data_IF_816753090316
#
_entry.id   IF_816753090316
#
_cell.length_a   1.000
_cell.length_b   1.000
_cell.length_c   1.000
_cell.angle_alpha   90.00
_cell.angle_beta   90.00
_cell.angle_gamma   90.00
#
_symmetry.space_group_name_H-M   'P 1'
#
loop_
_entity.id
_entity.type
_entity.pdbx_description
1 polymer ?
#
# COMPACT_ATOMS: atom_id res chain seq x y z
N UNK A 1 17.60 -25.19 -2.82
CA UNK A 1 16.11 -24.88 -3.18
C UNK A 1 15.22 -24.35 -3.74
N UNK A 2 15.19 -22.65 -3.73
CA UNK A 2 14.45 -21.81 -4.35
C UNK A 2 14.89 -22.02 -5.82
N UNK A 3 15.83 -22.56 -6.57
CA UNK A 3 16.00 -22.43 -7.98
C UNK A 3 15.11 -23.73 -8.77
N UNK A 4 15.53 -25.07 -7.83
CA UNK A 4 14.59 -25.90 -8.34
C UNK A 4 13.10 -25.84 -8.29
N UNK A 5 12.47 -24.97 -6.81
CA UNK A 5 11.14 -24.57 -7.03
C UNK A 5 10.71 -23.89 -8.12
N UNK A 6 11.59 -22.89 -8.79
CA UNK A 6 11.34 -22.37 -9.97
C UNK A 6 11.17 -23.00 -11.09
N UNK A 7 11.84 -23.72 -11.38
CA UNK A 7 12.22 -24.81 -12.79
C UNK A 7 10.55 -25.68 -12.76
N UNK A 8 10.47 -26.57 -11.45
CA UNK A 8 9.52 -26.97 -10.96
C UNK A 8 7.98 -26.36 -11.23
N UNK A 9 8.08 -24.77 -11.25
CA UNK A 9 6.76 -24.00 -11.45
C UNK A 9 7.10 -23.60 -13.12
N UNK A 10 8.12 -23.44 -13.49
CA UNK A 10 8.11 -22.91 -15.22
C UNK A 10 7.44 -24.37 -15.52
N UNK A 11 7.96 -25.56 -15.44
CA UNK A 11 7.39 -26.75 -16.11
C UNK A 11 5.81 -26.48 -16.07
N UNK A 12 5.03 -26.55 -14.78
CA UNK A 12 3.73 -26.58 -14.89
C UNK A 12 2.87 -25.45 -15.09
N UNK A 13 3.61 -24.19 -15.39
CA UNK A 13 2.85 -22.87 -16.32
C UNK A 13 3.03 -23.42 -17.65
N UNK A 14 4.02 -24.16 -18.31
CA UNK A 14 4.21 -24.71 -19.48
C UNK A 14 3.43 -25.35 -19.96
N UNK A 15 3.24 -26.44 -18.93
CA UNK A 15 1.71 -27.14 -19.57
C UNK A 15 0.46 -26.71 -19.41
N UNK A 16 0.27 -25.92 -19.03
CA UNK A 16 -1.12 -25.20 -19.41
C UNK A 16 -0.57 -24.10 -20.59
N UNK A 17 0.38 -23.67 -21.24
CA UNK A 17 0.34 -22.89 -22.32
C UNK A 17 1.04 -21.76 -22.24
N UNK A 18 1.59 -21.39 -20.70
CA UNK A 18 1.93 -19.83 -20.53
C UNK A 18 3.55 -20.30 -20.12
N UNK A 19 4.13 -19.15 -21.16
CA UNK A 19 5.67 -18.84 -21.40
C UNK A 19 5.99 -17.69 -20.03
N UNK A 20 6.34 -18.63 -18.81
CA UNK A 20 6.67 -17.68 -17.81
C UNK A 20 7.56 -16.63 -17.85
N UNK A 21 8.99 -16.64 -18.78
CA UNK A 21 9.68 -15.90 -19.32
C UNK A 21 9.29 -14.65 -19.52
N UNK A 22 8.48 -14.99 -21.09
CA UNK A 22 7.97 -13.84 -21.49
C UNK A 22 6.78 -13.09 -20.47
N UNK A 23 5.70 -13.48 -19.52
CA UNK A 23 5.41 -13.13 -18.65
C UNK A 23 5.68 -12.38 -17.69
N UNK A 24 6.87 -12.46 -17.35
CA UNK A 24 7.65 -11.71 -16.21
C UNK A 24 8.11 -10.72 -16.90
N UNK A 25 8.70 -10.94 -17.87
CA UNK A 25 8.82 -9.63 -18.67
C UNK A 25 8.24 -8.54 -19.15
N UNK A 26 6.81 -9.04 -19.67
CA UNK A 26 5.40 -8.98 -19.66
C UNK A 26 5.02 -7.81 -18.23
N UNK A 27 5.32 -8.44 -17.48
CA UNK A 27 4.67 -7.83 -16.02
C UNK A 27 5.89 -6.72 -15.61
N UNK A 28 6.70 -6.82 -15.93
CA UNK A 28 8.22 -5.38 -15.33
C UNK A 28 7.21 -4.52 -15.83
N UNK A 29 6.40 -4.34 -16.95
CA UNK A 29 5.86 -2.89 -17.52
C UNK A 29 5.02 -2.54 -16.85
N UNK A 30 4.11 -3.26 -16.20
CA UNK A 30 2.56 -3.13 -15.52
C UNK A 30 2.45 -2.93 -14.38
N UNK A 31 1.73 -1.87 -14.83
CA UNK A 31 1.66 -0.84 -13.57
C UNK A 31 0.54 -1.74 -12.55
N UNK A 32 1.00 -1.94 -11.63
CA UNK A 32 0.12 -2.36 -10.06
C UNK A 32 -0.25 -1.47 -9.04
N UNK A 33 -1.76 -0.86 -8.81
CA UNK A 33 -2.31 -0.32 -7.76
C UNK A 33 -2.28 -0.60 -6.63
N UNK A 34 -2.21 -0.21 -5.43
CA UNK A 34 -2.12 -0.55 -4.33
C UNK A 34 -3.33 -0.06 -3.64
N UNK A 35 -4.40 -0.74 -3.45
CA UNK A 35 -5.47 0.00 -3.28
C UNK A 35 -6.00 -0.68 -1.58
N UNK A 36 -6.39 0.93 -0.76
CA UNK A 36 -7.36 0.33 0.18
C UNK A 36 -6.02 -0.17 1.33
N UNK A 37 -4.60 0.40 1.04
CA UNK A 37 -3.41 -0.14 1.84
C UNK A 37 -3.72 0.21 3.43
N UNK A 38 -3.75 -0.39 4.51
CA UNK A 38 -4.06 -0.76 5.81
C UNK A 38 -3.78 -1.13 6.89
N UNK A 39 -2.01 -0.46 6.61
CA UNK A 39 -0.84 -1.15 7.96
C UNK A 39 -1.12 -0.72 9.03
N UNK A 40 -2.32 0.25 9.03
CA UNK A 40 -2.00 0.78 10.63
C UNK A 40 -3.80 0.31 11.40
N UNK A 41 -4.17 -1.01 11.15
CA UNK A 41 -5.36 -1.37 11.46
C UNK A 41 -6.47 -0.47 11.32
N UNK A 42 -6.79 0.22 10.10
CA UNK A 42 -8.12 0.60 9.51
C UNK A 42 -8.29 2.03 10.36
N UNK A 43 -7.60 2.29 11.14
CA UNK A 43 -7.78 4.00 11.88
C UNK A 43 -6.96 5.27 11.33
N UNK A 44 -5.89 5.33 10.68
CA UNK A 44 -5.44 5.75 9.78
C UNK A 44 -4.59 6.82 11.18
N UNK A 45 -4.43 8.24 10.55
CA UNK A 45 -3.98 9.16 10.82
C UNK A 45 -5.03 10.42 11.59
N UNK A 46 -5.92 10.07 11.70
CA UNK A 46 -7.07 10.62 12.15
C UNK A 46 -7.43 10.68 13.71
N UNK A 47 -7.22 12.13 14.47
CA UNK A 47 -7.13 12.09 15.40
C UNK A 47 -9.17 11.81 16.21
N UNK A 48 -9.26 10.98 17.01
CA UNK A 48 -10.80 10.54 16.99
C UNK A 48 -11.16 11.41 17.86
N UNK A 49 -11.92 11.96 18.11
CA UNK A 49 -13.10 12.67 19.02
C UNK A 49 -13.74 12.20 19.49
N UNK A 50 -14.07 11.12 20.24
CA UNK A 50 -15.06 10.41 21.18
C UNK A 50 -15.06 8.99 20.75
N UNK A 51 -16.18 7.97 21.39
CA UNK A 51 -16.22 6.72 21.40
C UNK A 51 -16.64 6.16 19.51
N UNK A 52 -16.19 5.35 19.51
CA UNK A 52 -16.30 4.39 18.25
C UNK A 52 -18.13 4.10 18.23
N UNK A 53 -18.50 4.55 17.70
CA UNK A 53 -20.25 3.74 17.09
C UNK A 53 -20.88 3.13 15.66
N UNK A 54 -20.56 1.93 16.17
CA UNK A 54 -21.09 1.27 15.43
C UNK A 54 -19.95 0.77 13.87
N UNK A 55 -20.15 0.22 13.05
CA UNK A 55 -18.85 -0.67 12.10
C UNK A 55 -18.43 -1.63 12.21
N UNK A 56 -17.49 -2.18 11.14
CA UNK A 56 -16.89 -3.26 11.48
C UNK A 56 -15.60 -2.47 11.70
N UNK A 57 -15.21 -2.84 13.03
CA UNK A 57 -13.31 -2.29 12.72
C UNK A 57 -12.68 -3.24 13.18
N UNK A 58 -11.85 -3.15 12.32
CA UNK A 58 -10.98 -4.39 12.16
C UNK A 58 -10.08 -3.99 13.01
N UNK A 59 -9.97 -5.29 14.18
CA UNK A 59 -9.06 -5.29 15.02
C UNK A 59 -8.03 -6.49 14.62
N UNK A 60 -7.25 -5.58 13.43
CA UNK A 60 -6.15 -6.31 13.43
C UNK A 60 -5.10 -6.20 14.85
N UNK A 61 -5.40 -6.20 15.86
CA UNK A 61 -4.58 -5.93 16.81
C UNK A 61 -3.24 -6.54 17.05
N UNK A 62 -2.34 -6.44 15.66
CA UNK A 62 -1.24 -6.91 14.77
C UNK A 62 0.21 -5.68 15.44
N UNK A 63 1.70 -6.43 15.90
CA UNK A 63 2.53 -5.49 16.99
C UNK A 63 2.99 -4.23 16.17
N UNK A 64 2.89 -4.65 14.23
CA UNK A 64 3.96 -4.22 13.50
C UNK A 64 2.69 -2.98 12.95
N UNK A 65 1.75 -2.72 13.32
CA UNK A 65 0.97 -1.39 12.45
C UNK A 65 1.84 -0.15 12.42
N UNK A 66 1.45 0.69 11.62
CA UNK A 66 2.04 1.59 11.26
C UNK A 66 1.08 2.64 12.61
N UNK A 67 1.99 3.74 13.40
CA UNK A 67 1.32 4.54 14.09
C UNK A 67 1.62 6.18 13.53
N UNK A 68 2.05 6.50 12.85
CA UNK A 68 2.25 7.53 11.88
C UNK A 68 2.32 7.54 9.92
N UNK A 69 2.14 8.24 9.74
CA UNK A 69 2.59 8.39 8.33
C UNK A 69 3.79 8.15 7.95
N UNK A 70 5.02 8.66 8.41
CA UNK A 70 6.29 7.62 8.13
C UNK A 70 6.80 6.60 8.13
N UNK A 71 6.30 5.61 9.48
CA UNK A 71 6.28 4.12 9.21
C UNK A 71 5.18 3.87 8.22
N UNK A 72 3.69 4.21 8.25
CA UNK A 72 3.59 3.70 6.65
C UNK A 72 4.11 3.71 5.28
N UNK A 73 4.81 4.91 5.50
CA UNK A 73 5.44 5.26 4.06
C UNK A 73 6.87 4.20 3.80
N UNK A 74 7.39 3.66 5.08
CA UNK A 74 8.16 2.83 5.08
C UNK A 74 7.93 1.18 4.74
N UNK A 75 7.00 0.97 5.37
CA UNK A 75 6.07 -0.16 5.35
C UNK A 75 5.19 -0.32 4.64
N UNK A 76 5.10 0.35 2.83
CA UNK A 76 4.87 0.52 1.69
C UNK A 76 5.86 0.30 1.00
N UNK A 77 7.28 0.96 0.97
CA UNK A 77 7.95 0.40 0.40
C UNK A 77 9.10 -0.46 0.45
N UNK A 78 8.59 -0.92 1.64
CA UNK A 78 9.11 -2.50 2.05
C UNK A 78 8.21 -3.34 1.13
N UNK A 79 6.92 -3.37 1.17
CA UNK A 79 6.14 -3.94 0.60
C UNK A 79 6.32 -3.93 -1.12
N UNK A 80 6.66 -2.98 -1.74
CA UNK A 80 6.71 -2.60 -3.08
C UNK A 80 8.50 -3.56 -3.14
N UNK A 81 8.76 -3.37 -2.68
CA UNK A 81 10.68 -3.86 -2.76
C UNK A 81 10.47 -5.58 -2.70
N UNK A 82 9.23 -6.32 -2.67
CA UNK A 82 9.05 -7.52 -2.46
C UNK A 82 8.06 -7.76 -4.44
N UNK A 83 7.56 -6.48 -4.72
CA UNK A 83 6.44 -6.59 -6.07
C UNK A 83 7.45 -5.97 -7.12
N UNK A 84 7.87 -6.83 -7.99
CA UNK A 84 7.99 -6.00 -9.70
C UNK A 84 7.21 -5.07 -10.18
N UNK A 85 8.01 -4.28 -10.80
CA UNK A 85 7.37 -3.58 -11.72
C UNK A 85 7.39 -2.08 -11.33
N UNK A 86 6.40 -1.54 -11.58
CA UNK A 86 5.54 0.29 -10.98
C UNK A 86 4.43 0.18 -10.40
N UNK A 87 4.39 0.98 -9.15
CA UNK A 87 4.03 0.95 -8.49
C UNK A 87 3.08 2.21 -8.51
N UNK A 88 1.69 2.03 -7.94
CA UNK A 88 0.77 3.10 -7.63
C UNK A 88 0.29 2.77 -6.48
N UNK A 89 -0.21 3.80 -5.34
CA UNK A 89 -0.70 3.86 -4.54
C UNK A 89 -2.51 4.50 -4.50
N UNK A 90 -3.48 3.48 -4.33
CA UNK A 90 -4.40 4.27 -3.76
C UNK A 90 -4.85 5.17 -2.08
N UNK A 91 -4.48 6.38 -1.91
CA UNK A 91 -4.71 6.40 -0.55
C UNK A 91 -5.92 6.56 -0.42
N UNK A 92 -6.67 6.42 1.18
CA UNK A 92 -7.73 6.66 1.59
C UNK A 92 -7.39 8.12 2.01
N UNK A 93 -8.77 8.69 2.96
CA UNK A 93 -8.88 9.93 2.90
C UNK A 93 -8.40 9.76 4.61
N UNK A 94 -8.31 9.13 5.22
CA UNK A 94 -7.77 8.74 6.80
C UNK A 94 -6.26 8.84 7.47
N UNK A 95 -5.43 8.95 5.41
CA UNK A 95 -4.28 8.57 5.69
C UNK A 95 -3.11 10.42 5.83
N UNK A 96 -4.53 11.59 5.79
CA UNK A 96 -4.50 12.59 5.51
C UNK A 96 -3.14 13.07 6.71
N UNK A 97 -2.03 14.30 6.21
CA UNK A 97 -1.30 14.49 7.10
C UNK A 97 -2.10 15.55 7.90
N UNK A 98 -2.78 15.55 8.57
CA UNK A 98 -2.93 16.69 9.36
C UNK A 98 -2.56 17.08 10.63
N UNK A 99 -1.00 16.56 10.77
CA UNK A 99 -0.50 17.15 12.03
C UNK A 99 -0.88 17.45 13.38
N UNK A 100 -1.68 16.20 13.85
CA UNK A 100 -2.20 16.39 15.18
C UNK A 100 -3.28 16.89 15.24
N UNK A 101 -4.08 17.78 14.10
CA UNK A 101 -5.17 18.35 14.70
C UNK A 101 -6.80 17.40 13.93
N UNK A 102 -7.10 17.76 14.61
CA UNK A 102 -9.09 16.88 13.98
C UNK A 102 -9.35 18.15 13.08
N UNK A 103 -9.38 16.89 12.16
CA UNK A 103 -9.99 17.35 10.64
C UNK A 103 -11.32 16.70 10.68
N UNK A 104 -12.46 17.32 10.46
CA UNK A 104 -13.98 17.22 9.80
C UNK A 104 -13.85 16.26 8.40
N UNK A 105 -13.93 15.62 8.34
CA UNK A 105 -14.44 14.49 6.82
C UNK A 105 -14.32 15.75 5.93
N UNK A 106 -15.71 16.52 6.20
CA UNK A 106 -16.01 17.49 5.28
C UNK A 106 -14.84 18.39 5.21
N UNK A 107 -13.67 18.57 5.95
CA UNK A 107 -12.91 19.76 5.88
C UNK A 107 -11.25 19.30 5.50
N UNK A 108 -11.82 17.84 4.84
CA UNK A 108 -10.46 17.49 4.69
C UNK A 108 -10.28 18.16 3.12
N UNK A 109 -8.68 18.51 3.37
CA UNK A 109 -8.37 19.54 1.09
C UNK A 109 -7.26 18.77 0.91
N UNK A 110 -7.09 19.58 -0.22
CA UNK A 110 -5.56 18.83 -0.99
C UNK A 110 -4.17 18.72 -0.31
N UNK A 111 -4.39 20.04 0.57
CA UNK A 111 -3.53 20.24 1.03
C UNK A 111 -2.78 19.73 2.14
N UNK A 112 -3.95 18.30 2.94
CA UNK A 112 -3.53 17.41 3.36
C UNK A 112 -2.94 16.06 3.20
N UNK A 113 -2.57 16.42 1.58
CA UNK A 113 -2.01 15.27 1.01
C UNK A 113 -0.76 15.45 0.27
N UNK A 114 -0.49 16.85 0.30
CA UNK A 114 0.98 17.16 -0.06
C UNK A 114 1.94 16.85 0.47
N UNK A 115 2.30 16.38 1.29
CA UNK A 115 3.50 15.19 2.01
C UNK A 115 3.29 14.06 0.56
N UNK A 116 2.35 13.64 1.10
CA UNK A 116 2.78 12.14 0.29
C UNK A 116 2.76 12.31 -1.11
N UNK A 117 2.18 13.82 -2.27
CA UNK A 117 2.89 13.81 -3.22
C UNK A 117 3.80 14.42 -3.37
N UNK A 118 5.25 14.83 -2.56
CA UNK A 118 6.13 14.90 -2.58
C UNK A 118 7.01 13.77 -2.12
N UNK A 119 6.51 12.84 -1.78
CA UNK A 119 7.16 11.43 -1.19
C UNK A 119 6.49 10.43 -2.65
N UNK A 120 5.24 10.66 -3.00
CA UNK A 120 5.15 10.06 -4.43
C UNK A 120 6.17 10.21 -5.35
N UNK A 121 6.61 11.39 -5.60
CA UNK A 121 7.65 11.90 -6.55
C UNK A 121 8.84 11.26 -6.42
N UNK A 122 9.29 11.42 -4.88
CA UNK A 122 10.83 10.67 -4.75
C UNK A 122 10.77 9.18 -5.03
N UNK A 123 10.02 8.43 -4.93
CA UNK A 123 9.85 7.36 -5.03
C UNK A 123 9.31 6.70 -6.13
N UNK A 124 8.89 7.98 -6.83
CA UNK A 124 8.64 7.07 -8.72
C UNK A 124 7.04 6.28 -8.27
N UNK A 125 6.57 7.10 -7.25
CA UNK A 125 5.25 6.00 -6.99
C UNK A 125 3.87 7.35 -7.62
N UNK A 126 3.09 6.95 -8.17
CA UNK A 126 1.92 7.38 -8.73
C UNK A 126 1.24 7.32 -7.54
N UNK A 127 0.36 8.38 -6.86
CA UNK A 127 -0.94 8.05 -6.28
C UNK A 127 -2.40 8.32 -6.84
#
# INVERSE_FOLDING_TARGET
MIQKAYEIAVERYAAVGVDTEKVLKTMQDFHLSLHCWQADDVTGFEVQAGALSGGIQATGNYPGKARNIDELRADILKAASYIPGTHRLNLHEIYGDFQGKVVDRDQVEPEHFKSWIEWGKEHNMKL
#
